data_IF_311529720260
#
_entry.id   IF_311529720260
#
_cell.length_a   1.000
_cell.length_b   1.000
_cell.length_c   1.000
_cell.angle_alpha   90.00
_cell.angle_beta   90.00
_cell.angle_gamma   90.00
#
_symmetry.space_group_name_H-M   'P 1'
#
loop_
_entity.id
_entity.type
_entity.pdbx_description
1 polymer ?
#
# COMPACT_ATOMS: atom_id res chain seq x y z
N UNK A 1 -32.28 61.40 12.75
CA UNK A 1 -32.95 62.28 11.87
C UNK A 1 -31.10 62.87 11.70
N UNK A 2 -31.26 62.86 10.08
CA UNK A 2 -31.02 63.19 9.10
C UNK A 2 -29.40 64.03 9.44
N UNK A 3 -28.14 64.58 8.80
CA UNK A 3 -28.36 63.64 7.18
C UNK A 3 -26.63 64.28 6.78
N UNK A 4 -26.25 63.65 6.14
CA UNK A 4 -25.68 64.47 4.78
C UNK A 4 -24.46 63.60 4.13
N UNK A 5 -24.41 63.17 2.99
CA UNK A 5 -23.76 63.85 1.46
C UNK A 5 -24.11 63.33 0.50
N UNK A 6 -23.74 63.95 -1.01
CA UNK A 6 -24.52 64.14 -2.51
C UNK A 6 -23.62 62.88 -2.97
N UNK A 7 -24.00 62.59 -4.58
CA UNK A 7 -23.88 61.52 -5.50
C UNK A 7 -22.33 61.60 -6.28
N UNK A 8 -21.55 60.62 -7.01
CA UNK A 8 -21.45 59.78 -8.34
C UNK A 8 -20.82 60.87 -9.47
N UNK A 9 -19.72 60.59 -9.50
CA UNK A 9 -19.03 60.79 -11.36
C UNK A 9 -17.84 59.49 -11.52
N UNK A 10 -18.38 59.05 -12.86
CA UNK A 10 -17.23 58.38 -13.42
C UNK A 10 -16.49 58.66 -14.47
N UNK A 11 -15.32 58.28 -14.76
CA UNK A 11 -14.80 58.62 -15.94
C UNK A 11 -13.64 56.95 -16.29
N UNK A 12 -14.42 56.55 -17.52
CA UNK A 12 -13.81 55.05 -17.66
C UNK A 12 -12.41 54.88 -18.60
N UNK A 13 -11.97 53.69 -18.82
CA UNK A 13 -10.89 54.03 -20.08
C UNK A 13 -10.98 52.60 -20.08
N UNK A 14 -11.12 51.69 -21.12
CA UNK A 14 -11.04 50.10 -21.68
C UNK A 14 -9.78 49.71 -21.75
N UNK A 15 -10.23 48.35 -21.49
CA UNK A 15 -9.06 47.48 -22.41
C UNK A 15 -9.58 45.98 -22.79
N UNK A 16 -9.76 45.46 -23.88
CA UNK A 16 -10.39 44.45 -24.36
C UNK A 16 -9.46 43.73 -24.62
N UNK A 17 -9.59 42.15 -23.78
CA UNK A 17 -9.09 40.97 -24.56
C UNK A 17 -9.92 39.74 -24.26
N UNK A 18 -10.82 39.79 -25.18
CA UNK A 18 -11.32 38.01 -25.50
C UNK A 18 -10.44 37.39 -25.72
N UNK A 19 -9.84 36.26 -25.35
CA UNK A 19 -9.53 34.92 -25.39
C UNK A 19 -10.31 33.63 -25.07
N UNK A 20 -10.52 32.96 -25.88
CA UNK A 20 -11.70 31.70 -25.87
C UNK A 20 -10.94 30.30 -25.09
N UNK A 21 -11.25 30.19 -23.46
CA UNK A 21 -11.34 28.68 -23.52
C UNK A 21 -10.77 27.77 -24.22
N UNK A 22 -9.46 27.24 -25.50
CA UNK A 22 -10.06 25.83 -25.62
C UNK A 22 -9.41 24.79 -24.37
N UNK A 23 -10.41 24.28 -24.32
CA UNK A 23 -10.21 22.90 -23.70
C UNK A 23 -9.05 21.90 -24.37
N UNK A 24 -7.90 21.59 -23.42
CA UNK A 24 -7.23 20.57 -24.45
C UNK A 24 -7.89 18.98 -23.98
N UNK A 25 -8.37 18.44 -24.64
CA UNK A 25 -8.24 17.17 -24.67
C UNK A 25 -7.63 16.19 -24.47
N UNK A 26 -6.42 15.59 -23.22
CA UNK A 26 -6.01 14.49 -22.79
C UNK A 26 -6.66 13.33 -23.60
N UNK A 27 -5.37 13.01 -25.17
CA UNK A 27 -5.76 11.41 -25.46
C UNK A 27 -5.94 10.56 -24.36
N UNK A 28 -6.67 9.73 -24.79
CA UNK A 28 -6.96 8.89 -23.81
C UNK A 28 -6.01 7.24 -23.76
N UNK A 29 -4.98 7.47 -25.33
CA UNK A 29 -4.67 6.18 -25.49
C UNK A 29 -3.08 6.02 -24.99
N UNK A 30 -2.74 7.17 -24.41
CA UNK A 30 -1.35 7.63 -24.01
C UNK A 30 -0.78 6.85 -22.60
N UNK A 31 -2.25 7.24 -22.12
CA UNK A 31 -2.18 7.15 -20.49
C UNK A 31 -1.82 5.31 -20.24
N UNK A 32 -2.90 4.59 -21.16
CA UNK A 32 -2.98 2.91 -21.52
C UNK A 32 -2.02 2.12 -21.04
N UNK A 33 -1.39 2.34 -22.14
CA UNK A 33 0.35 1.83 -22.36
C UNK A 33 1.84 1.83 -21.53
N UNK A 34 1.47 3.29 -20.91
CA UNK A 34 2.54 3.38 -19.86
C UNK A 34 2.06 2.70 -18.66
N UNK A 35 0.53 2.62 -18.15
CA UNK A 35 0.54 1.53 -17.03
C UNK A 35 0.34 0.33 -17.45
N UNK A 36 0.49 -0.33 -18.49
CA UNK A 36 0.33 -1.38 -18.95
C UNK A 36 1.89 -1.92 -18.69
N UNK A 37 2.67 -0.83 -18.96
CA UNK A 37 4.03 -0.72 -19.09
C UNK A 37 4.79 -0.80 -17.44
N UNK A 38 4.39 -0.22 -16.77
CA UNK A 38 4.41 -0.04 -15.92
C UNK A 38 3.68 -1.61 -14.55
N UNK A 39 2.94 -1.88 -14.58
CA UNK A 39 2.10 -3.00 -14.57
C UNK A 39 2.96 -4.42 -14.46
N UNK A 40 3.30 -4.56 -15.77
CA UNK A 40 4.36 -5.47 -16.22
C UNK A 40 5.61 -5.80 -15.68
N UNK A 41 6.35 -4.13 -16.03
CA UNK A 41 7.29 -4.05 -14.87
C UNK A 41 7.71 -4.49 -13.44
N UNK A 42 6.77 -4.11 -12.77
CA UNK A 42 6.46 -5.10 -11.36
C UNK A 42 6.18 -6.52 -11.05
N UNK A 43 5.24 -6.49 -11.88
CA UNK A 43 5.35 -8.11 -12.21
C UNK A 43 6.04 -9.14 -12.01
N UNK A 44 6.71 -8.74 -13.41
CA UNK A 44 8.58 -9.43 -13.95
C UNK A 44 9.47 -9.21 -12.72
N UNK A 45 9.62 -8.10 -12.01
CA UNK A 45 10.57 -7.77 -10.92
C UNK A 45 10.22 -8.67 -9.72
N UNK A 46 8.78 -8.72 -9.58
CA UNK A 46 8.46 -10.32 -8.22
C UNK A 46 8.80 -11.19 -8.95
N UNK A 47 8.10 -11.73 -10.09
CA UNK A 47 8.33 -12.65 -10.73
C UNK A 47 9.90 -13.36 -10.32
N UNK A 48 11.31 -12.25 -11.00
CA UNK A 48 12.39 -12.33 -10.79
C UNK A 48 13.56 -12.53 -9.37
N UNK A 49 12.70 -11.43 -8.50
CA UNK A 49 12.82 -12.22 -7.17
C UNK A 49 12.38 -12.74 -6.78
N UNK A 50 11.44 -13.78 -7.03
CA UNK A 50 10.52 -15.23 -6.63
C UNK A 50 11.79 -16.59 -7.09
N UNK A 51 12.28 -15.92 -8.45
CA UNK A 51 13.42 -17.11 -8.82
C UNK A 51 14.14 -17.12 -8.26
N UNK A 52 14.92 -16.12 -7.82
CA UNK A 52 16.21 -15.66 -6.83
C UNK A 52 15.93 -16.15 -5.78
N UNK A 53 15.24 -16.27 -4.85
CA UNK A 53 14.76 -16.82 -3.73
C UNK A 53 14.76 -18.72 -3.99
N UNK A 54 13.78 -18.92 -4.83
CA UNK A 54 14.05 -20.73 -5.58
C UNK A 54 14.77 -21.12 -5.65
N UNK A 55 16.16 -20.46 -6.45
CA UNK A 55 17.37 -20.68 -6.77
C UNK A 55 18.19 -20.78 -5.37
N UNK A 56 18.43 -19.74 -4.67
CA UNK A 56 18.90 -20.05 -3.33
C UNK A 56 18.57 -20.81 -2.66
N UNK A 57 17.59 -20.96 -2.40
CA UNK A 57 17.08 -22.35 -1.54
C UNK A 57 17.84 -23.51 -2.40
N UNK A 58 17.36 -23.76 -3.73
CA UNK A 58 17.58 -24.70 -4.14
C UNK A 58 19.20 -25.56 -4.69
N UNK A 59 20.04 -24.29 -4.05
CA UNK A 59 21.33 -24.34 -3.93
C UNK A 59 21.63 -24.83 -2.81
N UNK A 60 21.31 -24.19 -1.78
CA UNK A 60 21.19 -24.84 -0.37
C UNK A 60 20.87 -26.40 -0.30
N UNK A 61 19.78 -26.89 -0.95
CA UNK A 61 19.76 -28.03 -1.08
C UNK A 61 20.69 -29.19 -2.04
N UNK A 62 21.05 -28.64 -2.84
CA UNK A 62 22.36 -29.32 -3.58
C UNK A 62 23.14 -29.85 -3.07
N UNK A 63 23.69 -28.50 -2.15
CA UNK A 63 25.01 -28.45 -1.08
C UNK A 63 24.59 -29.31 -0.25
N UNK A 64 23.70 -29.45 0.44
CA UNK A 64 23.32 -30.50 1.32
C UNK A 64 23.92 -31.90 1.39
N UNK A 65 24.76 -32.23 2.23
CA UNK A 65 25.08 -33.53 2.35
C UNK A 65 24.38 -34.60 2.86
N UNK A 66 23.20 -34.04 3.96
CA UNK A 66 22.66 -35.15 4.04
C UNK A 66 21.13 -35.23 3.57
N UNK A 67 21.13 -34.52 2.25
CA UNK A 67 20.37 -34.80 0.99
C UNK A 67 20.40 -35.94 -0.13
N UNK A 68 19.82 -36.85 -0.20
CA UNK A 68 20.10 -37.79 -1.05
C UNK A 68 20.68 -37.49 -2.09
N UNK A 69 21.34 -38.13 -2.87
CA UNK A 69 21.80 -37.59 -4.03
C UNK A 69 21.28 -37.68 -5.44
N UNK A 70 19.99 -37.72 -5.54
CA UNK A 70 18.75 -37.57 -6.52
C UNK A 70 17.97 -36.53 -5.95
N UNK A 71 18.06 -36.55 -4.79
CA UNK A 71 17.59 -34.99 -4.05
C UNK A 71 18.25 -33.97 -4.92
N UNK A 72 19.79 -33.95 -4.08
CA UNK A 72 20.87 -32.79 -4.64
C UNK A 72 20.54 -32.88 -6.20
N UNK A 73 20.72 -33.63 -6.98
CA UNK A 73 21.10 -33.63 -8.76
C UNK A 73 19.64 -32.69 -9.06
N UNK A 74 18.30 -33.32 -8.85
CA UNK A 74 17.20 -32.44 -8.68
C UNK A 74 16.90 -30.75 -8.10
N UNK A 75 17.16 -30.74 -7.17
CA UNK A 75 17.81 -29.38 -6.81
C UNK A 75 18.75 -28.41 -7.60
N UNK A 76 19.42 -29.37 -7.75
CA UNK A 76 20.86 -28.64 -8.97
C UNK A 76 19.80 -28.29 -9.56
N UNK A 77 19.54 -28.90 -10.94
CA UNK A 77 18.27 -28.78 -12.10
C UNK A 77 17.88 -27.57 -11.91
N UNK A 78 16.53 -27.79 -11.26
CA UNK A 78 15.91 -26.46 -10.41
C UNK A 78 16.62 -25.25 -10.17
N UNK A 79 17.66 -25.50 -9.37
CA UNK A 79 18.39 -23.67 -9.69
C UNK A 79 19.04 -23.51 -11.15
N UNK A 80 19.09 -24.53 -11.61
CA UNK A 80 19.97 -23.76 -13.27
C UNK A 80 18.45 -23.46 -13.72
N UNK A 81 17.68 -23.79 -13.67
CA UNK A 81 15.93 -23.63 -14.07
C UNK A 81 15.69 -22.28 -13.71
N UNK A 82 15.27 -22.07 -12.43
CA UNK A 82 15.52 -20.72 -11.31
C UNK A 82 16.28 -19.44 -12.26
N UNK A 83 17.74 -19.59 -12.01
CA UNK A 83 18.72 -18.51 -12.76
C UNK A 83 18.17 -18.25 -14.19
N UNK A 84 17.66 -19.16 -14.89
CA UNK A 84 17.15 -18.91 -16.22
C UNK A 84 16.16 -18.36 -16.10
N UNK A 85 14.82 -18.37 -15.37
CA UNK A 85 13.54 -17.40 -14.96
C UNK A 85 13.79 -16.43 -14.54
N UNK A 86 14.84 -16.31 -13.57
CA UNK A 86 15.36 -14.98 -12.85
C UNK A 86 15.71 -13.81 -14.01
N UNK A 87 17.14 -14.24 -14.92
CA UNK A 87 17.57 -13.69 -15.94
C UNK A 87 16.41 -13.63 -17.09
N UNK A 88 15.01 -14.37 -17.35
CA UNK A 88 14.61 -13.88 -18.18
C UNK A 88 13.62 -12.61 -17.92
N UNK A 89 13.29 -12.91 -16.46
CA UNK A 89 12.12 -11.93 -15.80
C UNK A 89 12.93 -10.37 -15.70
N UNK A 90 13.97 -10.14 -15.37
CA UNK A 90 15.11 -9.34 -15.09
C UNK A 90 15.09 -8.38 -16.16
N UNK A 91 15.55 -9.34 -17.62
CA UNK A 91 15.53 -8.95 -18.67
C UNK A 91 13.93 -8.39 -19.33
N UNK A 92 12.99 -9.12 -19.17
CA UNK A 92 11.49 -8.23 -19.47
C UNK A 92 11.34 -7.12 -18.33
N UNK A 93 11.84 -7.07 -17.63
CA UNK A 93 11.42 -6.25 -16.49
C UNK A 93 12.19 -4.59 -16.81
N UNK A 94 13.45 -5.03 -17.55
CA UNK A 94 14.32 -3.70 -18.11
C UNK A 94 13.72 -3.54 -19.35
N UNK A 95 13.34 -4.22 -20.05
CA UNK A 95 12.32 -4.11 -21.59
C UNK A 95 11.06 -2.84 -21.60
N UNK A 96 10.57 -3.09 -20.55
CA UNK A 96 9.00 -2.69 -19.86
C UNK A 96 9.60 -0.90 -19.26
N UNK A 97 10.89 -0.67 -18.66
CA UNK A 97 11.61 0.28 -18.11
C UNK A 97 11.88 1.25 -19.42
N UNK A 98 12.72 0.46 -20.36
CA UNK A 98 13.09 1.47 -21.30
C UNK A 98 11.79 1.77 -22.47
N UNK A 99 10.81 1.04 -22.36
CA UNK A 99 9.73 1.41 -23.09
C UNK A 99 8.72 2.42 -22.52
N UNK A 100 8.60 2.57 -21.48
CA UNK A 100 8.20 3.65 -20.48
C UNK A 100 9.21 5.04 -20.79
N UNK A 101 10.36 4.94 -20.57
CA UNK A 101 11.39 5.93 -21.01
C UNK A 101 11.30 6.66 -22.13
N UNK A 102 10.66 5.90 -22.97
CA UNK A 102 10.90 6.39 -24.58
C UNK A 102 9.57 7.43 -25.17
N UNK A 103 8.88 7.51 -23.94
CA UNK A 103 7.61 8.44 -24.27
C UNK A 103 7.50 9.94 -23.70
N UNK A 104 8.51 10.06 -23.77
CA UNK A 104 8.71 12.02 -23.11
C UNK A 104 8.39 12.79 -23.80
N UNK A 105 7.38 13.88 -23.80
CA UNK A 105 6.96 14.64 -24.85
C UNK A 105 8.42 15.94 -25.14
N UNK A 106 8.78 15.56 -26.16
CA UNK A 106 9.85 16.61 -26.97
C UNK A 106 8.97 17.87 -26.74
N UNK A 107 8.98 18.89 -26.32
CA UNK A 107 8.31 20.34 -27.05
C UNK A 107 9.43 21.41 -27.44
N UNK A 108 8.99 22.11 -28.33
CA UNK A 108 9.88 23.35 -28.99
C UNK A 108 9.99 24.47 -27.36
N UNK A 109 11.36 24.90 -26.93
CA UNK A 109 11.11 26.22 -26.72
C UNK A 109 11.76 27.26 -27.19
N UNK A 110 10.55 28.43 -27.25
CA UNK A 110 10.75 29.71 -27.62
C UNK A 110 10.72 30.87 -26.05
N UNK A 111 11.68 31.03 -25.93
CA UNK A 111 12.55 31.80 -25.04
C UNK A 111 13.71 32.39 -24.95
N UNK A 112 13.94 33.37 -24.58
CA UNK A 112 15.03 34.33 -24.91
C UNK A 112 16.70 33.79 -23.96
N UNK A 113 17.78 34.70 -24.73
CA UNK A 113 18.83 34.32 -24.38
C UNK A 113 19.54 34.37 -23.69
N UNK A 114 19.13 35.55 -22.45
CA UNK A 114 20.16 36.23 -21.68
C UNK A 114 20.30 36.04 -20.23
N UNK A 115 19.61 34.75 -19.98
CA UNK A 115 19.57 34.11 -18.47
C UNK A 115 20.58 32.95 -18.46
N UNK A 116 21.18 32.22 -19.55
CA UNK A 116 22.01 30.92 -19.05
C UNK A 116 23.86 30.98 -19.03
N UNK A 117 23.84 31.60 -17.35
CA UNK A 117 25.48 31.41 -17.31
C UNK A 117 25.27 30.84 -15.55
N UNK A 118 24.01 30.48 -15.35
CA UNK A 118 24.36 29.61 -13.83
C UNK A 118 23.30 28.30 -13.99
N UNK A 119 23.29 27.50 -14.71
CA UNK A 119 22.44 26.16 -13.99
C UNK A 119 23.33 25.31 -15.53
N UNK A 120 24.15 24.40 -14.84
CA UNK A 120 24.38 23.13 -15.88
C UNK A 120 23.47 22.61 -15.49
N UNK A 121 22.90 21.50 -16.52
CA UNK A 121 21.61 20.78 -15.90
C UNK A 121 22.48 19.36 -15.97
N UNK A 122 22.72 18.98 -14.42
CA UNK A 122 23.06 17.44 -14.06
C UNK A 122 22.01 16.65 -14.73
N UNK A 123 22.90 15.70 -15.55
CA UNK A 123 22.39 14.13 -15.90
C UNK A 123 21.30 13.98 -15.29
N UNK A 124 19.64 13.84 -15.57
CA UNK A 124 18.88 12.83 -14.73
C UNK A 124 18.85 11.70 -15.36
N UNK A 125 19.74 10.77 -15.00
CA UNK A 125 19.70 9.54 -15.04
C UNK A 125 18.71 9.20 -14.63
N UNK A 126 17.40 8.62 -15.02
CA UNK A 126 16.56 7.52 -14.80
C UNK A 126 16.38 6.36 -14.01
N UNK A 127 17.46 6.36 -12.89
CA UNK A 127 17.70 5.63 -12.11
C UNK A 127 16.58 5.08 -11.04
N UNK A 128 16.20 4.07 -10.87
CA UNK A 128 15.16 3.74 -9.58
C UNK A 128 15.45 4.73 -8.31
N UNK A 129 14.37 5.15 -7.58
CA UNK A 129 14.71 6.13 -6.58
C UNK A 129 16.22 5.50 -5.40
N UNK A 130 17.09 6.15 -5.20
CA UNK A 130 18.23 5.67 -4.10
C UNK A 130 17.49 4.70 -3.04
N UNK A 131 16.20 5.53 -2.48
CA UNK A 131 15.39 4.49 -1.26
C UNK A 131 15.30 2.94 -1.73
N UNK A 132 15.12 2.78 -2.59
CA UNK A 132 13.73 1.27 -2.83
C UNK A 132 15.11 0.52 -2.42
N UNK A 133 16.48 0.63 -2.75
CA UNK A 133 17.18 -0.04 -2.34
C UNK A 133 18.04 0.10 -1.16
N UNK A 134 17.30 0.89 -0.68
CA UNK A 134 17.75 0.66 1.42
C UNK A 134 17.33 -0.36 2.12
N UNK A 135 18.20 -0.57 3.09
CA UNK A 135 18.35 -1.96 3.52
C UNK A 135 16.72 -2.15 4.25
N UNK A 136 16.02 -1.04 4.78
CA UNK A 136 15.21 -1.00 5.89
C UNK A 136 14.07 -1.17 5.20
N UNK A 137 14.18 -0.59 3.60
CA UNK A 137 12.76 -0.78 2.52
C UNK A 137 12.78 -2.09 2.39
N UNK A 138 14.07 -2.74 1.82
CA UNK A 138 13.88 -4.34 1.74
C UNK A 138 12.91 -5.26 2.43
N UNK A 139 14.11 -4.97 3.72
CA UNK A 139 13.22 -5.82 4.95
C UNK A 139 12.43 -5.71 5.19
N UNK A 140 11.75 -4.37 5.01
CA UNK A 140 10.20 -3.77 5.01
C UNK A 140 9.33 -5.57 4.32
N UNK A 141 9.45 -5.18 2.98
CA UNK A 141 9.09 -5.33 1.84
C UNK A 141 8.79 -6.78 2.27
N UNK A 142 10.40 -7.79 2.56
CA UNK A 142 10.90 -9.06 2.49
C UNK A 142 9.93 -9.41 4.11
N UNK A 143 9.35 -9.39 5.00
CA UNK A 143 8.64 -9.11 6.03
C UNK A 143 7.36 -9.11 5.74
N UNK A 144 6.85 -8.24 5.01
CA UNK A 144 5.16 -8.77 4.06
C UNK A 144 5.48 -9.64 3.71
N UNK A 145 5.75 -10.16 2.75
CA UNK A 145 6.39 -11.29 1.85
C UNK A 145 5.96 -12.75 2.92
N UNK A 146 7.12 -12.16 3.42
CA UNK A 146 6.94 -13.73 4.80
C UNK A 146 5.61 -13.98 5.52
N UNK A 147 4.60 -13.08 5.74
CA UNK A 147 3.32 -12.76 6.37
C UNK A 147 2.60 -13.46 5.36
N UNK A 148 2.47 -13.32 4.30
CA UNK A 148 1.41 -14.00 3.12
C UNK A 148 2.38 -15.40 3.16
N UNK A 149 3.24 -15.38 3.16
CA UNK A 149 3.65 -16.83 3.22
C UNK A 149 3.25 -17.70 4.04
N UNK A 150 3.66 -17.29 5.37
CA UNK A 150 2.77 -17.85 6.81
C UNK A 150 0.87 -17.98 6.80
N UNK A 151 0.61 -17.15 5.91
CA UNK A 151 -0.88 -17.07 5.48
C UNK A 151 -1.56 -18.29 4.62
N UNK A 152 -0.40 -18.20 3.55
CA UNK A 152 -0.68 -19.67 2.79
C UNK A 152 -0.49 -20.53 3.34
N UNK A 153 1.08 -21.14 4.23
CA UNK A 153 1.12 -22.51 4.93
C UNK A 153 0.04 -22.92 5.91
N UNK A 154 -0.58 -21.90 6.37
CA UNK A 154 -1.30 -22.04 7.64
C UNK A 154 -2.64 -22.74 6.89
N UNK A 155 -2.97 -21.87 5.76
CA UNK A 155 -3.98 -22.41 4.68
C UNK A 155 -3.97 -23.57 4.61
N UNK A 156 -2.86 -24.08 4.00
CA UNK A 156 -2.76 -25.39 3.34
C UNK A 156 -2.77 -26.48 4.56
N UNK A 157 -2.30 -25.92 6.12
CA UNK A 157 -2.27 -27.12 7.14
C UNK A 157 -3.43 -27.06 7.63
N UNK A 158 -3.95 -26.39 7.71
CA UNK A 158 -5.90 -26.27 8.68
C UNK A 158 -7.01 -26.45 7.83
N UNK A 159 -6.84 -26.04 6.61
CA UNK A 159 -7.85 -26.40 5.60
C UNK A 159 -8.05 -27.41 5.04
N UNK A 160 -9.25 -28.30 5.01
CA UNK A 160 -9.66 -29.59 4.58
C UNK A 160 -9.17 -29.39 3.18
N UNK A 161 -8.81 -30.23 1.95
CA UNK A 161 -8.13 -30.24 1.23
C UNK A 161 -9.74 -30.54 -0.05
N UNK A 162 -10.71 -30.56 0.50
CA UNK A 162 -11.79 -30.48 -0.50
C UNK A 162 -12.21 -28.71 -0.17
N UNK A 163 -11.67 -28.17 0.76
CA UNK A 163 -12.14 -26.80 0.73
C UNK A 163 -12.22 -25.86 -0.42
N UNK A 164 -12.90 -25.54 -1.15
CA UNK A 164 -13.17 -24.79 -2.66
C UNK A 164 -12.16 -23.48 -2.56
N UNK A 165 -11.98 -23.27 -4.03
CA UNK A 165 -10.95 -22.24 -4.05
C UNK A 165 -10.79 -20.75 -3.38
N UNK A 166 -12.41 -20.73 -3.70
CA UNK A 166 -12.59 -19.32 -3.08
C UNK A 166 -12.46 -19.07 -1.56
N UNK A 167 -12.67 -20.14 -0.69
CA UNK A 167 -12.95 -19.97 0.89
C UNK A 167 -11.22 -20.17 1.12
N UNK A 168 -10.69 -20.89 0.25
CA UNK A 168 -9.29 -20.82 0.49
C UNK A 168 -8.62 -19.68 0.42
N UNK A 169 -8.76 -18.83 -0.58
CA UNK A 169 -8.40 -17.49 -1.13
C UNK A 169 -8.62 -16.24 -0.31
N UNK A 170 -10.52 -16.50 0.34
CA UNK A 170 -10.57 -15.80 1.48
C UNK A 170 -10.18 -16.26 2.87
N UNK A 171 -9.61 -17.64 3.48
CA UNK A 171 -9.26 -17.92 4.55
C UNK A 171 -7.55 -17.26 4.64
N UNK A 172 -6.84 -17.46 2.76
CA UNK A 172 -5.37 -16.58 3.00
C UNK A 172 -5.07 -15.26 3.43
N UNK A 173 -6.33 -14.64 2.90
CA UNK A 173 -6.50 -12.56 2.92
C UNK A 173 -6.62 -12.72 4.22
N UNK A 174 -7.78 -12.77 5.21
CA UNK A 174 -7.88 -12.94 6.54
C UNK A 174 -7.22 -13.26 7.64
N UNK A 175 -6.48 -14.31 7.19
CA UNK A 175 -4.92 -14.86 8.18
C UNK A 175 -3.87 -14.01 7.78
N UNK A 176 -3.28 -13.46 6.39
CA UNK A 176 -2.56 -12.41 5.90
C UNK A 176 -3.05 -10.71 6.86
N UNK A 177 -3.97 -10.15 6.52
CA UNK A 177 -4.58 -8.87 7.39
C UNK A 177 -5.12 -9.29 8.94
N UNK A 178 -5.38 -10.65 9.37
CA UNK A 178 -4.73 -10.61 11.26
C UNK A 178 -3.26 -10.54 11.51
N UNK A 179 -2.10 -11.00 10.73
CA UNK A 179 -1.02 -11.14 10.89
C UNK A 179 -0.42 -9.52 10.48
N UNK A 180 -1.14 -8.32 9.44
CA UNK A 180 -0.44 -7.33 9.25
C UNK A 180 -1.31 -6.41 10.39
N UNK A 181 -2.27 -6.62 10.80
CA UNK A 181 -3.09 -6.18 12.17
C UNK A 181 -2.62 -6.21 13.47
N UNK A 182 -1.87 -7.60 13.75
CA UNK A 182 -1.12 -7.90 14.76
C UNK A 182 0.62 -6.99 15.12
N UNK A 183 0.95 -7.38 13.72
CA UNK A 183 2.59 -7.29 13.82
C UNK A 183 3.36 -5.61 13.35
N UNK A 184 2.19 -5.31 12.15
CA UNK A 184 2.47 -4.01 11.24
C UNK A 184 1.94 -3.08 12.67
N UNK A 185 0.69 -3.23 12.02
CA UNK A 185 -0.21 -2.49 12.66
C UNK A 185 0.01 -2.09 14.50
N UNK A 186 -0.32 -3.01 15.00
CA UNK A 186 0.13 -3.12 16.76
C UNK A 186 1.72 -2.69 16.95
N UNK A 187 2.80 -3.21 16.17
CA UNK A 187 4.01 -2.02 16.40
C UNK A 187 3.93 -0.44 15.97
N UNK A 188 2.86 -0.27 15.16
CA UNK A 188 2.44 1.26 14.89
C UNK A 188 2.02 1.59 16.16
N UNK A 189 1.16 1.09 16.72
CA UNK A 189 0.56 2.05 18.37
C UNK A 189 1.30 1.69 19.40
N UNK A 190 2.15 0.61 19.57
CA UNK A 190 2.95 0.26 20.68
C UNK A 190 3.76 1.36 20.70
N UNK A 191 4.84 1.99 19.21
CA UNK A 191 5.26 3.27 18.89
C UNK A 191 4.62 4.40 19.66
N UNK A 192 3.34 4.68 19.17
CA UNK A 192 2.35 5.92 19.55
C UNK A 192 2.04 5.74 20.68
N UNK A 193 1.96 4.66 21.44
CA UNK A 193 1.72 4.49 23.60
C UNK A 193 3.01 4.57 23.95
N UNK A 194 4.29 4.41 24.04
CA UNK A 194 5.29 3.94 24.34
C UNK A 194 6.86 4.27 24.20
N UNK A 195 6.72 4.80 22.68
CA UNK A 195 7.89 5.35 22.31
C UNK A 195 7.75 7.21 22.46
N UNK A 196 8.45 7.50 23.06
CA UNK A 196 8.56 8.97 23.49
C UNK A 196 10.19 9.88 23.13
N UNK A 197 10.60 10.79 22.97
CA UNK A 197 11.63 11.91 23.05
C UNK A 197 11.50 12.76 23.67
N UNK A 198 12.33 13.23 24.56
CA UNK A 198 11.86 14.90 25.44
C UNK A 198 11.81 15.81 24.56
N UNK A 199 10.99 16.61 24.56
CA UNK A 199 11.28 17.89 23.46
C UNK A 199 12.30 18.73 23.86
N UNK A 200 12.79 18.71 25.29
CA UNK A 200 14.21 18.97 25.83
C UNK A 200 15.34 18.67 24.75
N UNK A 201 15.26 17.50 24.61
CA UNK A 201 16.22 16.73 23.52
C UNK A 201 16.18 16.76 22.52
N UNK A 202 15.34 17.33 21.85
CA UNK A 202 15.01 17.46 20.21
C UNK A 202 15.55 18.38 19.77
N UNK A 203 16.80 18.32 19.07
CA UNK A 203 17.59 19.45 18.62
C UNK A 203 16.75 20.59 17.29
N UNK A 204 16.16 20.42 16.86
CA UNK A 204 14.39 20.41 15.84
C UNK A 204 13.48 19.75 15.29
N UNK A 205 12.28 20.13 16.46
CA UNK A 205 11.17 20.14 16.87
C UNK A 205 10.46 20.19 15.46
N UNK A 206 10.53 20.88 14.61
CA UNK A 206 10.19 21.17 13.59
C UNK A 206 10.20 20.21 12.42
N UNK A 207 11.07 19.60 12.58
CA UNK A 207 11.56 18.04 11.46
C UNK A 207 10.72 16.99 12.11
N UNK A 208 10.07 16.61 12.84
CA UNK A 208 9.47 15.50 13.14
C UNK A 208 7.76 16.01 13.10
N UNK A 209 7.22 15.09 12.74
CA UNK A 209 5.62 14.61 12.95
C UNK A 209 5.12 15.31 14.40
N UNK A 210 4.10 16.33 14.23
CA UNK A 210 3.57 16.92 15.41
C UNK A 210 2.87 15.81 16.51
N UNK A 211 2.87 15.87 17.76
CA UNK A 211 2.61 15.42 18.79
C UNK A 211 1.39 15.90 18.85
N UNK A 212 -0.17 15.54 19.16
CA UNK A 212 -1.28 16.73 19.47
C UNK A 212 -0.81 16.85 20.74
N UNK A 213 -1.42 17.91 21.52
CA UNK A 213 -1.28 19.01 22.52
C UNK A 213 -2.12 17.93 23.49
N UNK A 214 -1.47 18.00 24.75
CA UNK A 214 -1.72 16.89 26.01
C UNK A 214 -2.05 16.06 25.58
N UNK A 215 -1.68 15.03 24.83
CA UNK A 215 -1.20 13.28 24.22
C UNK A 215 -1.25 12.72 25.43
N UNK A 216 -1.59 11.69 25.41
CA UNK A 216 -1.97 11.01 27.47
C UNK A 216 -1.18 11.61 28.42
N UNK A 217 -1.22 12.79 28.41
CA UNK A 217 -1.69 13.84 29.63
C UNK A 217 -0.23 14.43 29.90
N UNK A 218 0.49 14.41 28.63
CA UNK A 218 2.13 15.02 28.25
C UNK A 218 2.05 16.21 27.44
N UNK A 219 3.11 16.86 27.47
CA UNK A 219 3.37 18.14 26.80
C UNK A 219 4.53 18.48 26.08
N UNK A 220 5.75 17.54 27.24
CA UNK A 220 6.96 17.55 27.01
C UNK A 220 7.62 16.48 26.29
N UNK A 221 6.83 15.65 25.26
CA UNK A 221 7.29 14.56 24.44
C UNK A 221 6.68 14.42 22.79
N UNK A 222 7.61 14.16 22.98
CA UNK A 222 7.52 13.65 20.89
C UNK A 222 6.98 11.84 20.85
N UNK A 223 6.32 11.77 20.34
CA UNK A 223 5.56 9.98 20.07
C UNK A 223 6.03 9.68 19.00
N UNK A 224 5.73 8.54 18.76
CA UNK A 224 5.69 7.80 17.43
C UNK A 224 6.60 6.65 17.25
N UNK A 225 6.56 6.25 15.64
CA UNK A 225 7.87 5.34 15.37
C UNK A 225 9.34 6.27 15.37
N UNK A 226 8.95 7.81 15.19
CA UNK A 226 10.49 8.60 15.10
C UNK A 226 11.12 8.73 16.53
N UNK A 227 10.39 7.82 17.63
CA UNK A 227 10.63 7.97 18.52
C UNK A 227 11.13 6.95 19.17
N UNK A 228 11.25 5.88 18.07
CA UNK A 228 11.55 4.29 18.39
C UNK A 228 12.82 4.42 18.46
N UNK A 229 13.97 5.31 17.88
CA UNK A 229 15.28 4.72 17.63
C UNK A 229 15.80 3.68 16.57
N UNK A 230 16.79 2.77 16.95
CA UNK A 230 17.05 1.68 16.43
C UNK A 230 16.25 0.83 16.42
N UNK A 231 14.69 0.72 16.80
CA UNK A 231 13.93 -0.39 17.03
C UNK A 231 13.59 -1.16 15.35
N UNK A 232 13.40 -2.16 14.81
CA UNK A 232 13.45 -2.36 13.47
C UNK A 232 11.85 -2.39 13.27
N UNK A 233 11.01 -2.56 14.20
CA UNK A 233 9.66 -1.68 13.62
C UNK A 233 9.69 -0.30 13.56
N UNK A 234 10.19 0.20 14.18
CA UNK A 234 10.03 1.91 14.10
C UNK A 234 10.36 2.48 12.87
N UNK A 235 11.59 1.48 12.50
CA UNK A 235 12.21 1.93 11.45
C UNK A 235 11.63 1.77 10.19
N UNK A 236 10.75 0.59 10.28
CA UNK A 236 9.61 0.01 8.76
C UNK A 236 8.63 1.04 9.17
N UNK A 237 8.21 1.50 9.93
CA UNK A 237 6.98 2.71 9.50
C UNK A 237 7.84 4.03 9.51
N UNK A 238 8.64 4.54 10.10
CA UNK A 238 9.83 5.42 9.42
C UNK A 238 10.22 5.51 8.02
N UNK A 239 9.99 3.97 7.74
CA UNK A 239 10.09 4.23 6.16
C UNK A 239 8.62 4.08 5.14
N UNK A 240 7.54 3.68 6.16
CA UNK A 240 6.69 4.05 5.17
C UNK A 240 6.19 5.79 5.34
N UNK A 241 6.92 6.24 6.27
CA UNK A 241 5.90 7.61 6.56
C UNK A 241 7.09 8.39 5.73
N UNK A 242 8.10 8.26 4.68
CA UNK A 242 8.30 8.90 3.69
C UNK A 242 7.10 9.16 2.56
N UNK A 243 6.27 8.06 3.04
CA UNK A 243 5.07 8.10 1.73
C UNK A 243 3.96 8.89 2.59
N UNK A 244 3.89 8.76 3.58
CA UNK A 244 2.86 9.29 4.64
C UNK A 244 3.10 9.93 6.23
N UNK A 245 3.43 10.85 6.65
CA UNK A 245 4.08 11.80 7.59
C UNK A 245 3.41 11.23 8.55
N UNK A 246 1.60 10.84 8.63
CA UNK A 246 1.17 10.86 10.35
C UNK A 246 1.50 9.55 10.51
N UNK A 247 2.21 8.62 9.85
CA UNK A 247 2.74 7.28 10.52
C UNK A 247 4.16 7.31 11.28
N UNK A 248 4.97 8.58 10.94
CA UNK A 248 6.19 8.53 12.24
C UNK A 248 5.57 8.98 13.45
N UNK A 249 4.48 9.60 13.25
CA UNK A 249 3.77 10.35 14.82
C UNK A 249 3.04 9.84 15.31
N UNK A 250 2.37 10.29 16.40
CA UNK A 250 0.87 10.31 17.26
C UNK A 250 -0.12 10.84 16.34
N UNK A 251 -0.52 10.40 15.00
CA UNK A 251 -1.63 11.22 14.16
C UNK A 251 -3.17 10.67 15.10
N UNK A 252 -4.12 11.39 15.95
CA UNK A 252 -5.29 10.98 16.89
C UNK A 252 -6.05 9.98 15.28
N UNK A 253 -6.36 10.63 14.24
CA UNK A 253 -7.46 10.11 13.15
C UNK A 253 -6.88 8.35 12.71
N UNK A 254 -5.42 8.24 12.84
CA UNK A 254 -4.66 6.77 12.29
C UNK A 254 -4.72 6.13 13.66
N UNK A 255 -4.61 6.70 14.53
CA UNK A 255 -4.38 5.74 16.11
C UNK A 255 -5.79 5.32 16.65
N UNK A 256 -6.56 6.29 16.19
CA UNK A 256 -7.99 6.11 16.25
C UNK A 256 -8.37 4.34 15.54
N UNK A 257 -7.92 4.78 14.37
CA UNK A 257 -8.01 3.78 13.36
C UNK A 257 -7.90 2.63 13.75
N UNK A 258 -6.48 2.59 14.18
CA UNK A 258 -5.77 1.93 14.14
C UNK A 258 -5.53 0.59 15.52
N UNK A 259 -6.32 1.41 16.33
CA UNK A 259 -7.08 0.79 17.58
C UNK A 259 -8.42 -0.11 17.29
N UNK A 260 -8.84 0.58 16.18
CA UNK A 260 -10.31 -0.60 15.45
C UNK A 260 -9.68 -1.66 14.99
N UNK A 261 -8.69 -1.51 13.75
CA UNK A 261 -8.12 -2.62 13.27
C UNK A 261 -7.21 -3.57 14.21
N UNK A 262 -6.62 -3.22 14.89
CA UNK A 262 -5.60 -4.08 15.81
C UNK A 262 -6.52 -4.66 17.04
N UNK A 263 -7.47 -4.07 17.92
CA UNK A 263 -8.38 -5.04 18.52
C UNK A 263 -9.55 -5.50 17.94
N UNK A 264 -10.11 -5.01 16.94
CA UNK A 264 -10.96 -5.69 16.49
C UNK A 264 -11.19 -6.61 15.19
N UNK A 265 -10.73 -5.88 14.24
CA UNK A 265 -10.49 -6.06 12.69
C UNK A 265 -9.56 -7.47 13.03
N UNK A 266 -7.73 -7.50 13.52
CA UNK A 266 -7.15 -8.93 13.27
C UNK A 266 -7.98 -9.56 14.61
N UNK A 267 -8.45 -9.89 15.49
CA UNK A 267 -9.14 -11.06 16.07
C UNK A 267 -10.21 -11.24 15.41
N UNK A 268 -11.33 -10.18 14.79
CA UNK A 268 -12.46 -11.17 14.09
C UNK A 268 -12.34 -11.78 12.56
N UNK A 269 -10.61 -11.37 11.90
CA UNK A 269 -10.04 -12.18 10.91
C UNK A 269 -9.55 -13.55 11.04
N UNK A 270 -8.82 -13.83 12.67
CA UNK A 270 -8.27 -14.88 13.07
C UNK A 270 -9.95 -15.07 13.40
N UNK A 271 -10.75 -15.12 14.11
CA UNK A 271 -12.17 -15.71 13.84
C UNK A 271 -13.00 -16.55 12.69
N UNK A 272 -13.06 -15.33 11.61
CA UNK A 272 -13.10 -15.67 10.29
C UNK A 272 -12.37 -16.95 9.35
N UNK A 273 -11.21 -17.15 10.25
CA UNK A 273 -10.38 -18.49 9.38
C UNK A 273 -10.32 -19.32 10.15
N UNK A 274 -10.92 -19.63 11.33
CA UNK A 274 -11.74 -20.19 12.33
C UNK A 274 -12.91 -20.85 11.48
N UNK A 275 -14.11 -20.12 11.38
CA UNK A 275 -15.39 -20.48 10.95
C UNK A 275 -14.90 -21.14 9.31
N UNK A 276 -14.29 -20.30 8.58
CA UNK A 276 -13.62 -21.25 7.20
C UNK A 276 -13.09 -22.59 8.11
N UNK A 277 -12.23 -22.36 8.88
CA UNK A 277 -11.90 -23.91 9.00
C UNK A 277 -13.42 -24.89 9.37
N UNK A 278 -13.95 -24.82 10.38
CA UNK A 278 -14.95 -24.97 10.80
C UNK A 278 -16.02 -25.41 9.73
N UNK A 279 -16.10 -24.86 8.26
CA UNK A 279 -17.45 -24.73 7.29
C UNK A 279 -18.52 -24.17 8.06
N UNK A 280 -18.20 -23.07 8.97
CA UNK A 280 -19.40 -22.78 9.57
C UNK A 280 -20.12 -21.72 8.36
N UNK A 281 -21.45 -22.25 8.55
CA UNK A 281 -22.70 -21.03 7.51
C UNK A 281 -22.61 -19.59 8.09
N UNK A 282 -22.13 -19.00 9.39
CA UNK A 282 -22.38 -17.68 9.66
C UNK A 282 -21.42 -16.89 9.35
N UNK A 283 -19.61 -17.64 8.99
CA UNK A 283 -18.72 -16.93 8.02
C UNK A 283 -19.10 -15.76 7.20
N UNK A 284 -20.28 -15.85 6.66
CA UNK A 284 -20.66 -14.69 5.52
C UNK A 284 -21.02 -14.07 6.01
N UNK A 285 -21.52 -13.52 6.84
CA UNK A 285 -22.09 -12.82 7.50
C UNK A 285 -20.92 -11.79 8.62
N UNK A 286 -20.10 -12.53 9.09
CA UNK A 286 -18.74 -12.18 9.82
C UNK A 286 -18.15 -11.45 8.50
N UNK A 287 -18.01 -11.77 7.12
CA UNK A 287 -17.33 -11.23 6.26
C UNK A 287 -17.82 -9.88 6.07
N UNK A 288 -18.87 -10.00 5.66
CA UNK A 288 -19.89 -8.98 5.61
C UNK A 288 -19.34 -7.64 6.83
N UNK A 289 -19.19 -7.51 7.69
CA UNK A 289 -18.79 -6.89 9.07
C UNK A 289 -17.20 -6.47 8.64
N UNK A 290 -16.57 -7.53 8.64
CA UNK A 290 -14.75 -7.23 8.37
C UNK A 290 -14.81 -6.37 7.18
N UNK A 291 -15.41 -6.44 6.06
CA UNK A 291 -14.82 -5.93 4.51
C UNK A 291 -15.60 -4.56 4.51
N UNK A 292 -16.81 -4.02 5.28
CA UNK A 292 -17.60 -3.07 5.23
C UNK A 292 -16.67 -1.98 6.23
N UNK A 293 -15.79 -2.75 7.55
CA UNK A 293 -15.30 -2.36 8.04
C UNK A 293 -13.46 -1.27 7.39
N UNK A 294 -12.79 -2.67 7.18
CA UNK A 294 -11.62 -2.28 6.02
C UNK A 294 -12.01 -1.17 5.15
N UNK A 295 -13.15 -1.27 4.10
CA UNK A 295 -13.71 -0.13 3.48
C UNK A 295 -13.43 0.88 3.81
N UNK A 296 -14.71 1.03 5.19
CA UNK A 296 -14.69 2.41 5.86
C UNK A 296 -13.31 2.75 6.30
N UNK A 297 -12.40 1.66 6.64
CA UNK A 297 -11.15 2.23 7.70
C UNK A 297 -10.75 3.12 6.22
N UNK A 298 -10.45 2.19 4.91
CA UNK A 298 -9.30 3.20 3.91
C UNK A 298 -9.85 4.47 3.81
N UNK A 299 -11.13 4.58 3.48
CA UNK A 299 -11.60 5.48 3.18
C UNK A 299 -11.33 6.86 4.49
N UNK A 300 -11.74 6.73 5.74
CA UNK A 300 -11.49 7.40 6.58
C UNK A 300 -9.42 7.43 6.71
N UNK A 301 -8.80 6.96 6.19
CA UNK A 301 -7.24 7.11 5.97
C UNK A 301 -7.23 8.31 4.97
N UNK A 302 -7.72 7.64 3.97
CA UNK A 302 -7.31 9.17 2.75
C UNK A 302 -8.50 10.26 2.64
N UNK A 303 -9.80 9.84 3.18
CA UNK A 303 -10.47 10.71 2.88
C UNK A 303 -10.33 12.62 3.34
N UNK A 304 -9.43 12.64 4.30
CA UNK A 304 -9.15 13.35 5.15
C UNK A 304 -8.16 14.21 5.04
N UNK A 305 -7.17 13.47 4.42
CA UNK A 305 -5.74 14.19 3.22
C UNK A 305 -6.21 14.49 1.84
N UNK A 306 -7.54 14.30 1.14
CA UNK A 306 -8.00 14.66 0.48
C UNK A 306 -8.83 16.02 0.41
N UNK A 307 -9.03 15.99 1.68
CA UNK A 307 -9.26 17.44 2.19
C UNK A 307 -8.75 18.78 2.17
N UNK A 308 -7.83 18.22 2.84
CA UNK A 308 -6.34 19.01 3.48
C UNK A 308 -5.38 19.12 2.05
N UNK A 309 -6.05 18.61 1.03
CA UNK A 309 -4.84 18.77 -0.04
C UNK A 309 -3.50 18.10 -0.33
N UNK A 310 -3.71 17.00 0.60
CA UNK A 310 -2.60 15.54 0.90
C UNK A 310 -1.15 16.22 1.16
N UNK A 311 -1.35 17.28 2.19
CA UNK A 311 -0.01 17.63 3.44
C UNK A 311 0.35 16.85 3.67
N UNK A 312 0.34 15.49 4.37
CA UNK A 312 0.95 14.54 5.00
C UNK A 312 1.43 13.28 3.42
N UNK A 313 0.88 13.33 2.41
CA UNK A 313 1.18 12.20 1.78
C UNK A 313 2.13 12.98 0.46
N UNK A 314 2.96 12.36 0.70
CA UNK A 314 4.11 12.59 -0.52
C UNK A 314 4.18 11.89 -1.77
N UNK A 315 3.45 12.12 -2.89
CA UNK A 315 2.88 11.93 -4.14
C UNK A 315 4.36 12.16 -5.38
N UNK A 316 5.45 12.86 -4.86
CA UNK A 316 6.39 13.13 -6.10
C UNK A 316 7.20 12.02 -6.23
N UNK A 317 7.53 11.55 -5.39
CA UNK A 317 8.20 9.85 -5.40
C UNK A 317 7.59 8.68 -5.94
N UNK A 318 7.63 8.16 -7.26
CA UNK A 318 6.54 6.82 -8.11
C UNK A 318 6.59 5.63 -6.72
N UNK A 319 7.41 5.27 -5.90
CA UNK A 319 7.38 4.54 -5.04
C UNK A 319 6.52 4.84 -3.43
N UNK A 320 6.60 5.80 -3.42
CA UNK A 320 5.54 6.33 -2.14
C UNK A 320 4.07 6.48 -2.91
N UNK A 321 4.07 7.01 -3.99
CA UNK A 321 2.80 7.05 -4.78
C UNK A 321 1.54 5.84 -5.44
N UNK A 322 3.13 5.04 -5.82
CA UNK A 322 2.54 4.05 -6.43
C UNK A 322 2.30 2.68 -5.75
N UNK A 323 3.82 1.96 -5.06
CA UNK A 323 3.95 1.27 -4.49
C UNK A 323 3.04 1.40 -2.95
N UNK A 324 3.41 2.18 -2.15
CA UNK A 324 2.68 2.29 -0.67
C UNK A 324 1.77 2.61 -0.63
N UNK A 325 1.67 3.97 -1.56
CA UNK A 325 0.12 4.54 -0.84
C UNK A 325 -1.10 3.51 -2.08
N UNK A 326 -1.11 3.94 -3.48
CA UNK A 326 -1.74 3.10 -4.84
C UNK A 326 -1.71 1.56 -4.32
N UNK A 327 -1.00 0.60 -4.60
CA UNK A 327 -0.81 -0.89 -4.46
C UNK A 327 -1.31 -1.27 -3.22
N UNK A 328 -0.56 -1.13 -2.06
CA UNK A 328 -0.75 -1.64 -1.12
C UNK A 328 -2.25 -1.37 -0.27
N UNK A 329 -2.61 -0.06 -0.28
CA UNK A 329 -4.26 0.02 0.45
C UNK A 329 -5.47 -0.24 -0.80
N UNK A 330 -5.09 -0.17 -2.46
CA UNK A 330 -5.84 -0.61 -2.76
C UNK A 330 -6.19 -2.06 -3.10
N UNK A 331 -5.07 -3.59 -2.30
CA UNK A 331 -5.64 -4.31 -1.68
C UNK A 331 -7.02 -4.39 -0.85
N UNK A 332 -6.67 -3.60 0.15
CA UNK A 332 -7.97 -3.45 1.40
C UNK A 332 -8.91 -2.47 0.62
N UNK A 333 -9.28 -2.28 -0.30
CA UNK A 333 -10.43 -1.88 -1.53
C UNK A 333 -10.59 -3.70 -2.19
N UNK A 334 -10.18 -3.84 -3.24
CA UNK A 334 -10.83 -4.69 -4.21
C UNK A 334 -10.79 -5.80 -3.47
N UNK A 335 -10.20 -6.56 -2.34
CA UNK A 335 -10.51 -7.78 -1.79
C UNK A 335 -11.29 -8.01 -0.76
N UNK A 336 -11.38 -6.74 -0.21
CA UNK A 336 -12.86 -6.83 0.52
C UNK A 336 -13.92 -6.30 -0.19
N UNK A 337 -14.11 -5.89 -1.51
CA UNK A 337 -15.20 -5.79 -1.92
C UNK A 337 -15.80 -7.22 -2.96
N UNK A 338 -14.05 -8.02 -3.24
CA UNK A 338 -15.03 -9.61 -3.83
C UNK A 338 -15.23 -9.97 -3.00
N UNK A 339 -14.85 -10.40 -1.33
CA UNK A 339 -15.13 -10.89 0.03
C UNK A 339 -16.94 -10.52 -0.07
N UNK A 340 -16.94 -9.11 -0.06
CA UNK A 340 -18.44 -8.51 0.31
C UNK A 340 -19.43 -9.14 -1.03
N UNK A 341 -19.09 -9.36 -1.92
CA UNK A 341 -19.62 -9.89 -3.37
C UNK A 341 -19.99 -11.21 -3.20
N UNK A 342 -19.08 -12.09 -2.92
CA UNK A 342 -19.06 -13.48 -2.24
C UNK A 342 -20.02 -14.05 -1.22
N UNK A 343 -19.77 -13.02 -0.01
CA UNK A 343 -20.78 -13.48 1.29
C UNK A 343 -22.36 -13.32 0.92
N UNK A 344 -22.35 -12.18 0.01
CA UNK A 344 -23.67 -11.55 -0.48
C UNK A 344 -24.24 -12.68 -1.69
N UNK A 345 -23.48 -13.63 -2.83
CA UNK A 345 -24.06 -14.32 -3.62
C UNK A 345 -24.63 -15.18 -2.27
N UNK A 346 -23.66 -16.11 -1.85
CA UNK A 346 -23.83 -17.26 -0.92
C UNK A 346 -25.06 -17.02 0.61
N UNK A 347 -25.34 -15.66 1.20
CA UNK A 347 -26.53 -15.47 1.55
C UNK A 347 -27.14 -15.35 0.92
N UNK A 348 -27.55 -14.82 -0.46
CA UNK A 348 -28.67 -14.71 -1.25
C UNK A 348 -28.79 -16.63 -2.16
N UNK A 349 -28.38 -17.29 -2.34
CA UNK A 349 -28.56 -18.58 -2.66
C UNK A 349 -29.17 -19.65 -1.44
N UNK A 350 -28.31 -18.98 -0.24
CA UNK A 350 -29.29 -19.79 1.49
C UNK A 350 -30.57 -19.18 1.05
N UNK A 351 -30.84 -17.98 0.81
CA UNK A 351 -32.67 -17.47 1.26
C UNK A 351 -33.41 -18.06 -0.19
N UNK A 352 -32.98 -18.38 -1.16
CA UNK A 352 -33.84 -19.01 -2.63
C UNK A 352 -33.45 -20.01 -2.33
N UNK A 353 -32.66 -21.07 -1.88
CA UNK A 353 -33.03 -22.71 -1.17
C UNK A 353 -34.02 -22.57 -0.28
N UNK A 354 -34.30 -21.74 0.61
CA UNK A 354 -34.90 -21.76 1.34
C UNK A 354 -36.59 -21.16 1.14
N UNK A 355 -36.75 -20.40 0.17
CA UNK A 355 -38.16 -19.98 -0.53
C UNK A 355 -38.28 -21.65 -1.37
N UNK A 356 -37.78 -22.21 -2.14
CA UNK A 356 -37.80 -22.92 -3.25
C UNK A 356 -38.40 -24.42 -2.35
N UNK A 357 -38.02 -24.56 -0.90
CA UNK A 357 -38.34 -25.52 0.07
C UNK A 357 -39.57 -25.02 0.54
N UNK A 358 -39.70 -23.82 0.53
CA UNK A 358 -41.58 -23.73 1.16
C UNK A 358 -42.31 -23.52 0.08
N UNK A 359 -42.02 -23.38 -0.93
CA UNK A 359 -43.14 -23.70 -2.33
C UNK A 359 -43.19 -25.46 -2.49
N UNK A 360 -42.28 -26.13 -2.16
CA UNK A 360 -42.43 -27.45 -2.19
C UNK A 360 -43.43 -28.08 -0.89
N UNK A 361 -43.91 -27.31 0.32
CA UNK A 361 -44.44 -27.41 1.36
C UNK A 361 -45.26 -27.07 1.46
N UNK A 362 -45.93 -26.22 0.46
CA UNK A 362 -47.28 -25.89 -0.26
C UNK A 362 -47.65 -26.67 -0.86
#
# INVERSE_FOLDING_TARGET
>A
MTSFFPPSTTTSLQSNNTQTNQTQTINPTFTMETVKNAANYVAETVQGAGATASKEANKEVAKDNNASLGTRFSAGKDAVGDKFDETKHNTQADVHKELDLRHEPQYPMFYNAETYHRLQPSNMSSSLPPDLFDQTTLISLAATVVLLAVAIAVSRRVLHPTTSTTYRVLFIWHAFDALIHFFLEGSFLYHCFFSYISVAEVADIGALHPTPYNYLGHTDRVYGAQAGGDNPFAQLWMVYANADKRWAGADLGVISLELLTVFGAGPLAVYICYLIAKREPKVNFWIVVIATAEIYGGFMTFCPEWLTGNINLDTSNWMYLWLYLVFFNMLWVFIPTWALWVAFEEITRAFDANKALAKKNL
#
